data_IF_589608138233
#
_entry.id   IF_589608138233
#
_cell.length_a   1.000
_cell.length_b   1.000
_cell.length_c   1.000
_cell.angle_alpha   90.00
_cell.angle_beta   90.00
_cell.angle_gamma   90.00
#
_symmetry.space_group_name_H-M   'P 1'
#
loop_
_entity.id
_entity.type
_entity.pdbx_description
1 polymer ?
#
# COMPACT_ATOMS: atom_id res chain seq x y z
N UNK A 1 3.30 57.38 16.80
CA UNK A 1 2.89 55.94 16.91
C UNK A 1 3.54 55.18 15.36
N UNK A 2 4.36 55.03 14.66
CA UNK A 2 4.89 54.28 13.58
C UNK A 2 5.89 53.51 13.28
N UNK A 3 6.36 52.78 14.59
CA UNK A 3 7.34 51.88 14.86
C UNK A 3 7.02 50.97 14.92
N UNK A 4 5.46 50.27 15.25
CA UNK A 4 5.26 48.79 15.23
C UNK A 4 4.83 48.10 14.45
N UNK A 5 5.03 48.74 13.26
CA UNK A 5 4.14 47.93 12.14
C UNK A 5 5.35 47.76 10.88
N UNK A 6 6.55 48.00 11.12
CA UNK A 6 7.56 47.09 10.14
C UNK A 6 8.48 46.14 10.55
N UNK A 7 8.32 45.61 12.06
CA UNK A 7 8.79 44.97 12.72
C UNK A 7 7.78 43.45 12.92
N UNK A 8 6.63 43.78 12.17
CA UNK A 8 5.68 42.34 12.23
C UNK A 8 5.93 41.96 10.64
N UNK A 9 6.48 42.94 9.84
CA UNK A 9 6.18 42.52 8.44
C UNK A 9 7.10 41.55 8.25
N UNK A 10 8.58 41.58 8.72
CA UNK A 10 9.94 41.61 8.44
C UNK A 10 10.22 40.11 8.77
N UNK A 11 9.26 40.34 10.41
CA UNK A 11 9.66 38.68 10.90
C UNK A 11 8.52 37.83 10.54
N UNK A 12 7.11 38.59 9.46
CA UNK A 12 6.45 37.55 8.96
C UNK A 12 6.83 37.31 7.53
N UNK A 13 7.98 38.08 7.14
CA UNK A 13 8.44 37.89 5.72
C UNK A 13 9.26 36.71 5.54
N UNK A 14 10.60 36.69 7.02
CA UNK A 14 11.34 35.47 7.26
C UNK A 14 10.90 34.07 7.39
N UNK A 15 9.99 34.38 8.50
CA UNK A 15 9.80 32.75 8.66
C UNK A 15 9.12 32.44 7.25
N UNK A 16 8.51 32.77 6.29
CA UNK A 16 7.71 32.37 4.93
C UNK A 16 8.99 31.90 4.10
N UNK A 17 9.82 32.24 4.07
CA UNK A 17 11.55 32.59 3.21
C UNK A 17 11.50 31.37 4.10
N UNK A 18 11.94 31.09 5.12
CA UNK A 18 12.82 30.11 6.27
C UNK A 18 12.20 28.62 5.83
N UNK A 19 10.39 28.62 6.00
CA UNK A 19 9.59 27.49 5.88
C UNK A 19 9.43 27.36 4.39
N UNK A 20 9.76 27.74 3.38
CA UNK A 20 9.88 27.79 2.26
C UNK A 20 11.38 26.87 1.71
N UNK A 21 12.18 27.25 2.52
CA UNK A 21 13.85 26.82 2.56
C UNK A 21 13.56 25.36 3.16
N UNK A 22 12.88 24.94 3.83
CA UNK A 22 12.94 23.60 4.49
C UNK A 22 11.78 22.90 3.93
N UNK A 23 11.19 23.42 2.93
CA UNK A 23 10.35 22.37 2.16
C UNK A 23 11.27 22.09 1.38
N UNK A 24 11.77 22.71 0.46
CA UNK A 24 12.58 22.54 -0.43
C UNK A 24 13.51 21.43 -0.16
N UNK A 25 14.35 21.31 1.12
CA UNK A 25 15.21 20.57 1.24
C UNK A 25 14.56 19.75 1.68
N UNK A 26 13.52 19.04 2.35
CA UNK A 26 12.48 17.59 2.18
C UNK A 26 12.35 17.24 1.04
N UNK A 27 12.02 17.91 0.21
CA UNK A 27 11.56 17.77 -1.42
C UNK A 27 12.95 16.92 -1.96
N UNK A 28 13.79 17.46 -2.08
CA UNK A 28 15.37 17.00 -2.41
C UNK A 28 15.44 15.82 -1.55
N UNK A 29 15.46 15.77 -0.57
CA UNK A 29 15.74 14.63 0.51
C UNK A 29 14.75 13.06 -0.17
N UNK A 30 13.30 13.50 -0.09
CA UNK A 30 12.79 12.47 -0.33
C UNK A 30 12.90 11.83 -1.85
N UNK A 31 13.13 12.72 -2.65
CA UNK A 31 13.17 12.57 -4.39
C UNK A 31 14.96 12.21 -5.08
N UNK A 32 15.75 12.50 -4.25
CA UNK A 32 17.24 12.22 -4.05
C UNK A 32 17.23 10.55 -4.46
N UNK A 33 17.79 9.75 -5.43
CA UNK A 33 17.69 8.78 -5.66
C UNK A 33 19.29 7.87 -4.75
N UNK A 34 20.47 8.67 -4.49
CA UNK A 34 21.44 8.47 -4.00
C UNK A 34 21.42 8.27 -2.40
N UNK A 35 21.33 7.16 -1.76
CA UNK A 35 21.71 7.26 -0.31
C UNK A 35 22.37 7.98 0.56
N UNK A 36 23.64 8.30 -0.04
CA UNK A 36 24.83 8.78 0.75
C UNK A 36 24.48 10.22 0.37
N UNK A 37 24.09 10.70 -0.58
CA UNK A 37 23.36 12.41 -0.77
C UNK A 37 22.45 12.28 -0.01
N UNK A 38 21.47 11.80 -0.32
CA UNK A 38 20.25 11.97 1.27
C UNK A 38 20.72 12.02 2.19
N UNK A 39 21.37 11.18 2.67
CA UNK A 39 21.67 11.42 4.42
C UNK A 39 22.51 12.50 4.39
N UNK A 40 23.32 12.95 3.54
CA UNK A 40 23.95 14.28 3.79
C UNK A 40 22.86 15.70 3.81
N UNK A 41 21.56 15.41 2.77
CA UNK A 41 20.52 16.44 3.33
C UNK A 41 19.80 16.41 4.11
N UNK A 42 19.63 15.36 4.74
CA UNK A 42 18.91 14.86 5.89
C UNK A 42 19.35 15.37 7.25
N UNK A 43 21.11 15.45 7.05
CA UNK A 43 21.82 15.90 8.40
C UNK A 43 22.07 17.67 7.67
N UNK A 44 21.57 18.22 7.22
CA UNK A 44 21.62 19.44 7.03
C UNK A 44 20.23 20.27 7.05
N UNK A 45 18.90 19.16 6.96
CA UNK A 45 17.79 18.98 8.08
C UNK A 45 17.71 19.22 9.09
N UNK A 46 18.68 18.15 9.91
CA UNK A 46 18.92 18.34 11.39
C UNK A 46 18.82 19.02 11.88
N UNK A 47 20.41 19.90 11.41
CA UNK A 47 20.94 20.87 11.62
C UNK A 47 20.05 22.34 11.73
N UNK A 48 19.30 22.47 10.64
CA UNK A 48 18.27 23.61 11.26
C UNK A 48 17.36 23.73 12.50
N UNK A 49 17.27 24.84 13.02
CA UNK A 49 16.67 25.30 14.53
C UNK A 49 15.21 25.52 13.74
N UNK A 50 14.99 25.21 12.80
CA UNK A 50 13.35 25.48 12.43
C UNK A 50 12.51 24.12 11.94
N UNK A 51 13.70 23.00 11.93
CA UNK A 51 13.01 21.93 11.21
C UNK A 51 12.61 20.85 12.68
N UNK A 52 11.67 21.17 13.43
CA UNK A 52 11.24 20.44 14.34
C UNK A 52 9.94 19.53 13.42
N UNK A 53 9.93 18.62 14.56
CA UNK A 53 8.77 17.34 14.13
C UNK A 53 7.26 17.65 14.08
N UNK A 54 6.71 19.01 14.44
CA UNK A 54 5.53 19.43 13.43
C UNK A 54 5.58 20.32 12.46
N UNK A 55 6.83 21.44 12.71
CA UNK A 55 7.17 21.75 11.28
C UNK A 55 7.47 20.61 9.47
N UNK A 56 8.08 19.58 10.21
CA UNK A 56 8.27 18.92 9.17
C UNK A 56 6.76 17.38 8.74
N UNK A 57 6.17 17.46 9.69
CA UNK A 57 4.97 16.70 9.58
C UNK A 57 4.02 17.99 8.90
N UNK A 58 4.13 18.77 8.95
CA UNK A 58 3.08 20.07 8.10
C UNK A 58 4.15 20.14 7.06
N UNK A 59 4.95 20.04 6.53
CA UNK A 59 5.74 20.46 5.30
C UNK A 59 5.48 19.06 4.35
N UNK A 60 5.19 17.70 5.00
CA UNK A 60 5.05 16.57 4.44
C UNK A 60 3.38 16.45 4.53
N UNK A 61 2.42 17.04 5.23
CA UNK A 61 1.49 16.89 4.68
C UNK A 61 0.58 17.82 4.05
N UNK A 62 1.40 19.08 3.52
CA UNK A 62 0.69 20.15 2.70
C UNK A 62 0.92 19.56 1.15
N UNK A 63 -0.32 19.28 0.37
CA UNK A 63 -0.47 19.60 -0.71
C UNK A 63 0.54 19.34 -1.70
N UNK A 64 1.29 18.72 -2.63
CA UNK A 64 2.27 18.67 -3.06
C UNK A 64 1.74 19.44 -4.75
N UNK A 65 2.48 20.18 -4.65
CA UNK A 65 1.88 21.37 -5.98
C UNK A 65 2.30 20.49 -7.35
N UNK A 66 1.38 20.32 -8.09
CA UNK A 66 1.14 19.28 -9.06
C UNK A 66 0.70 20.36 -10.46
N UNK A 67 1.96 20.36 -11.54
CA UNK A 67 1.92 20.77 -12.62
C UNK A 67 0.93 20.35 -13.54
N UNK A 68 0.48 20.82 -14.76
CA UNK A 68 -0.30 20.59 -15.34
C UNK A 68 0.48 19.72 -16.07
N UNK A 69 -0.24 18.34 -16.88
CA UNK A 69 0.12 16.81 -16.99
C UNK A 69 -0.77 16.52 -17.95
N UNK A 70 0.29 15.95 -19.33
CA UNK A 70 -1.32 15.61 -20.31
C UNK A 70 -2.10 14.69 -20.03
N UNK A 71 -3.38 14.40 -20.37
CA UNK A 71 -4.15 13.92 -20.32
C UNK A 71 -4.76 12.99 -21.32
N UNK A 72 -5.90 11.87 -21.41
CA UNK A 72 -6.15 10.92 -21.82
C UNK A 72 -5.41 9.73 -22.02
N UNK A 73 -5.07 9.20 -23.46
CA UNK A 73 -4.76 8.09 -23.05
C UNK A 73 -2.91 8.15 -23.54
N UNK A 74 -2.23 7.44 -22.63
CA UNK A 74 -0.83 7.40 -23.06
C UNK A 74 -0.13 5.83 -22.43
N UNK A 75 0.02 5.33 -24.18
CA UNK A 75 0.70 3.62 -24.38
C UNK A 75 2.72 3.72 -23.54
N UNK A 76 2.09 2.90 -23.55
CA UNK A 76 4.30 2.42 -23.39
C UNK A 76 4.69 3.26 -22.22
N UNK A 77 4.08 4.07 -21.32
CA UNK A 77 4.75 4.98 -20.53
C UNK A 77 6.25 3.32 -19.64
N UNK A 78 7.47 4.42 -19.54
CA UNK A 78 8.24 3.11 -18.94
C UNK A 78 8.71 3.63 -17.84
N UNK A 79 8.84 2.70 -17.09
CA UNK A 79 9.21 2.25 -15.87
C UNK A 79 10.66 1.67 -15.75
N UNK A 80 11.88 1.67 -15.23
CA UNK A 80 12.65 0.87 -14.51
C UNK A 80 12.30 0.16 -13.34
N UNK A 81 12.36 -1.11 -13.40
CA UNK A 81 12.52 -2.44 -12.43
C UNK A 81 13.87 -2.87 -12.20
N UNK A 82 14.60 -3.27 -11.17
CA UNK A 82 16.16 -3.84 -11.20
C UNK A 82 16.53 -3.84 -12.60
N UNK A 83 16.64 -2.67 -12.94
CA UNK A 83 17.70 -2.64 -14.02
C UNK A 83 17.35 -3.05 -15.03
N UNK A 84 16.04 -3.68 -15.39
CA UNK A 84 15.11 -3.79 -16.58
C UNK A 84 13.80 -2.85 -16.71
N UNK A 85 13.76 -2.67 -17.88
CA UNK A 85 12.54 -1.86 -18.56
C UNK A 85 11.30 -2.43 -18.46
N UNK A 86 10.02 -2.12 -18.00
CA UNK A 86 8.67 -2.33 -17.95
C UNK A 86 7.54 -1.68 -19.00
N UNK A 87 6.52 -1.77 -19.48
CA UNK A 87 5.88 -0.16 -19.74
C UNK A 87 4.37 -0.47 -19.22
N UNK A 88 3.69 0.39 -18.72
CA UNK A 88 2.14 0.62 -18.37
C UNK A 88 1.74 1.58 -19.43
N UNK A 89 -0.02 1.40 -19.45
CA UNK A 89 -0.64 2.21 -20.26
C UNK A 89 -1.45 2.87 -18.99
N UNK A 90 -1.44 3.85 -19.58
CA UNK A 90 -2.69 5.45 -18.37
C UNK A 90 -3.45 5.88 -19.11
N UNK A 91 -4.73 5.96 -18.37
CA UNK A 91 -5.57 7.26 -18.50
C UNK A 91 -5.89 8.01 -17.69
N UNK A 92 -5.48 9.46 -17.76
CA UNK A 92 -6.02 10.37 -17.15
C UNK A 92 -7.06 11.28 -17.98
N UNK A 93 -8.50 11.39 -17.12
CA UNK A 93 -9.27 11.99 -17.50
C UNK A 93 -9.19 13.48 -18.11
N UNK A 94 -10.08 13.53 -18.83
CA UNK A 94 -9.90 15.17 -19.86
C UNK A 94 -10.69 16.04 -18.86
N UNK A 95 -11.01 16.17 -18.19
CA UNK A 95 -11.14 16.86 -16.35
C UNK A 95 -10.41 17.01 -15.62
N UNK A 96 -9.07 16.19 -15.60
CA UNK A 96 -8.08 16.31 -14.83
C UNK A 96 -7.96 17.65 -14.42
N UNK A 97 -7.57 18.20 -13.13
CA UNK A 97 -7.25 19.55 -12.58
C UNK A 97 -6.32 19.39 -11.40
N UNK A 98 -4.62 19.59 -11.63
CA UNK A 98 -3.72 19.42 -10.24
C UNK A 98 -4.16 19.90 -9.25
N UNK A 99 -5.10 20.28 -8.66
CA UNK A 99 -5.62 21.21 -7.32
C UNK A 99 -6.23 20.07 -7.19
N UNK A 100 -7.23 18.99 -7.48
CA UNK A 100 -8.08 17.76 -7.17
C UNK A 100 -7.30 16.88 -6.58
N UNK A 101 -7.41 16.46 -6.16
CA UNK A 101 -7.13 14.46 -5.64
C UNK A 101 -8.03 13.46 -6.41
N UNK A 102 -7.47 12.62 -7.11
CA UNK A 102 -8.49 11.50 -8.15
C UNK A 102 -8.18 10.50 -7.30
N UNK A 103 -9.01 9.40 -7.62
CA UNK A 103 -8.45 8.11 -7.38
C UNK A 103 -7.75 7.18 -8.47
N UNK A 104 -7.15 6.27 -8.06
CA UNK A 104 -6.28 5.28 -9.16
C UNK A 104 -6.81 4.34 -9.05
N UNK A 105 -6.62 3.39 -10.01
CA UNK A 105 -7.15 2.25 -10.34
C UNK A 105 -6.16 1.36 -10.84
N UNK A 106 -5.55 0.69 -10.37
CA UNK A 106 -4.40 -0.49 -10.94
C UNK A 106 -5.19 -1.44 -11.69
N UNK A 107 -5.06 -2.43 -12.78
CA UNK A 107 -5.46 -3.35 -13.52
C UNK A 107 -4.73 -4.26 -13.79
N UNK A 108 -4.57 -5.44 -13.52
CA UNK A 108 -3.41 -6.42 -13.66
C UNK A 108 -4.39 -7.08 -14.71
N UNK A 109 -4.05 -7.41 -15.84
CA UNK A 109 -4.25 -8.01 -16.87
C UNK A 109 -4.35 -9.54 -17.01
N UNK A 110 -5.09 -10.56 -17.56
CA UNK A 110 -5.40 -11.46 -18.05
C UNK A 110 -3.38 -12.13 -18.88
N UNK A 111 -3.99 -13.91 -19.12
CA UNK A 111 -3.29 -14.19 -19.58
C UNK A 111 -2.81 -13.68 -21.13
N UNK A 112 -2.20 -13.11 -21.28
CA UNK A 112 -1.63 -13.14 -23.19
C UNK A 112 -2.64 -11.40 -23.26
N UNK A 113 -2.45 -10.63 -22.56
CA UNK A 113 -2.86 -9.60 -22.72
C UNK A 113 -1.63 -8.55 -22.26
N UNK A 114 -1.82 -6.94 -22.63
CA UNK A 114 -1.03 -6.57 -22.40
C UNK A 114 -1.38 -5.12 -21.51
N UNK A 115 -0.63 -4.30 -20.84
CA UNK A 115 -1.44 -3.34 -20.29
C UNK A 115 -2.47 -2.43 -21.29
N UNK A 116 -1.69 -1.68 -22.46
CA UNK A 116 -2.04 -1.18 -23.26
C UNK A 116 -3.83 -1.90 -23.64
N UNK A 117 -4.05 -3.49 -24.32
CA UNK A 117 -4.98 -3.87 -24.52
C UNK A 117 -5.92 -4.17 -23.33
N UNK A 118 -5.75 -4.26 -22.02
CA UNK A 118 -6.76 -3.89 -20.98
C UNK A 118 -7.12 -2.41 -20.24
N UNK A 119 -6.35 -1.83 -20.39
CA UNK A 119 -6.66 -0.25 -20.18
C UNK A 119 -8.06 0.28 -20.89
N UNK A 120 -8.36 -0.28 -22.48
CA UNK A 120 -9.70 -0.04 -22.79
C UNK A 120 -10.87 -0.65 -23.46
N UNK A 121 -10.51 -1.72 -21.84
CA UNK A 121 -11.73 -2.27 -21.48
C UNK A 121 -12.10 -1.65 -20.31
N UNK A 122 -10.74 -1.45 -19.35
CA UNK A 122 -11.51 -0.38 -17.83
C UNK A 122 -12.03 1.07 -18.43
N UNK A 123 -11.17 2.02 -19.42
CA UNK A 123 -11.03 3.06 -19.72
C UNK A 123 -13.09 3.26 -19.88
N UNK A 124 -13.65 2.52 -20.66
CA UNK A 124 -14.92 2.44 -21.49
C UNK A 124 -16.36 1.78 -19.73
N UNK A 125 -15.34 1.59 -18.78
CA UNK A 125 -16.26 1.21 -17.98
C UNK A 125 -16.17 2.05 -16.99
N UNK A 126 -15.03 2.51 -16.33
CA UNK A 126 -14.89 3.80 -14.95
C UNK A 126 -15.29 5.11 -15.58
N UNK A 127 -15.14 5.53 -17.23
CA UNK A 127 -15.10 6.62 -17.34
C UNK A 127 -14.22 7.96 -16.59
N UNK A 128 -14.38 9.43 -16.51
CA UNK A 128 -13.57 10.80 -16.46
C UNK A 128 -13.65 10.46 -15.01
N UNK A 129 -14.11 9.28 -13.74
CA UNK A 129 -13.89 9.63 -12.72
C UNK A 129 -12.76 9.23 -12.12
N UNK A 130 -12.04 8.32 -12.61
CA UNK A 130 -10.48 7.59 -12.30
C UNK A 130 -9.54 8.21 -13.11
N UNK A 131 -8.57 7.55 -12.55
CA UNK A 131 -6.71 7.56 -13.42
C UNK A 131 -6.95 6.18 -13.67
N UNK A 132 -6.61 5.38 -14.19
CA UNK A 132 -6.23 4.10 -14.47
C UNK A 132 -4.98 3.89 -14.98
N UNK A 133 -4.37 3.19 -14.55
CA UNK A 133 -2.81 2.45 -14.53
C UNK A 133 -2.71 1.17 -14.78
N UNK A 134 -2.32 0.78 -16.06
CA UNK A 134 -2.54 -0.78 -16.56
C UNK A 134 -1.08 -0.91 -16.75
N UNK A 135 -0.54 -1.63 -16.02
CA UNK A 135 1.19 -2.57 -16.25
C UNK A 135 1.08 -3.30 -16.84
N UNK A 136 1.89 -3.81 -17.83
CA UNK A 136 2.17 -4.69 -18.96
C UNK A 136 3.16 -5.89 -18.15
N UNK A 137 2.75 -7.20 -17.71
CA UNK A 137 3.77 -7.95 -17.36
C UNK A 137 3.76 -9.26 -17.92
N UNK A 138 4.72 -9.66 -18.87
CA UNK A 138 4.61 -10.64 -19.74
C UNK A 138 4.01 -11.96 -19.68
N UNK A 139 3.18 -12.39 -20.48
CA UNK A 139 2.09 -13.59 -19.75
C UNK A 139 1.43 -13.31 -18.57
N UNK A 140 1.31 -12.28 -18.03
CA UNK A 140 0.22 -12.22 -16.93
C UNK A 140 0.81 -13.14 -16.03
N UNK A 141 2.32 -13.11 -15.91
CA UNK A 141 3.09 -13.35 -14.90
C UNK A 141 3.33 -13.25 -13.06
N UNK A 142 1.47 -12.54 -12.51
CA UNK A 142 1.39 -12.27 -11.35
C UNK A 142 2.26 -12.30 -10.41
N UNK A 143 2.48 -13.49 -10.02
CA UNK A 143 2.77 -14.14 -8.93
C UNK A 143 4.60 -14.24 -8.92
N UNK A 144 4.94 -13.53 -9.48
CA UNK A 144 6.52 -12.82 -9.18
C UNK A 144 6.95 -11.44 -8.27
N UNK A 145 7.95 -11.83 -7.94
CA UNK A 145 8.82 -10.38 -7.46
C UNK A 145 8.92 -9.12 -7.94
N UNK A 146 9.19 -9.53 -9.46
CA UNK A 146 8.94 -8.14 -10.44
C UNK A 146 7.84 -7.70 -10.98
N UNK A 147 6.91 -8.76 -10.26
CA UNK A 147 5.38 -8.49 -11.05
C UNK A 147 4.96 -7.28 -9.81
N UNK A 148 5.16 -7.54 -8.36
CA UNK A 148 5.09 -6.88 -7.60
C UNK A 148 5.79 -5.59 -7.28
N UNK A 149 6.94 -5.42 -8.09
CA UNK A 149 7.65 -4.57 -8.14
C UNK A 149 7.45 -3.03 -9.18
N UNK A 150 7.08 -3.98 -10.31
CA UNK A 150 6.23 -3.43 -11.60
C UNK A 150 5.22 -2.64 -11.15
N UNK A 151 3.83 -3.08 -10.27
CA UNK A 151 2.93 -2.60 -9.70
C UNK A 151 3.38 -1.31 -8.59
N UNK A 152 4.11 -1.85 -8.02
CA UNK A 152 4.66 -0.84 -6.80
C UNK A 152 5.08 0.71 -7.72
N UNK A 153 6.12 0.16 -8.72
CA UNK A 153 6.68 1.06 -9.66
C UNK A 153 5.64 2.39 -10.50
N UNK A 154 4.65 1.61 -10.96
CA UNK A 154 4.04 2.14 -11.51
C UNK A 154 2.95 3.54 -10.78
N UNK A 155 2.61 2.40 -9.58
CA UNK A 155 2.30 3.60 -8.38
C UNK A 155 2.68 4.93 -8.39
N UNK A 156 4.16 4.71 -7.87
CA UNK A 156 4.97 5.69 -7.58
C UNK A 156 5.03 6.79 -8.70
N UNK A 157 5.03 6.34 -9.92
CA UNK A 157 5.42 7.14 -11.28
C UNK A 157 4.32 7.77 -11.45
N UNK A 158 2.85 7.43 -11.43
CA UNK A 158 1.86 7.87 -11.38
C UNK A 158 1.43 9.10 -10.25
N UNK A 159 1.49 8.79 -8.86
CA UNK A 159 1.66 9.80 -7.66
C UNK A 159 2.61 10.65 -8.22
N UNK A 160 3.60 10.50 -8.62
CA UNK A 160 5.10 11.63 -9.24
C UNK A 160 4.39 12.62 -9.77
N UNK A 161 3.51 12.46 -10.66
CA UNK A 161 3.04 13.11 -11.74
C UNK A 161 2.00 13.97 -11.66
N UNK A 162 1.05 13.18 -11.22
CA UNK A 162 -0.46 13.43 -10.71
C UNK A 162 -1.03 12.79 -9.63
N UNK A 163 -2.06 14.29 -9.11
CA UNK A 163 -2.29 14.25 -8.01
C UNK A 163 -3.22 13.35 -7.73
N UNK A 164 -3.15 11.89 -6.91
CA UNK A 164 -3.76 11.13 -6.36
C UNK A 164 -4.31 10.62 -5.14
N UNK A 165 -5.33 10.84 -4.59
CA UNK A 165 -6.12 10.49 -3.52
C UNK A 165 -5.16 9.20 -3.09
N UNK A 166 -4.34 9.51 -1.58
CA UNK A 166 -3.60 8.22 -1.30
C UNK A 166 -4.79 6.82 -0.68
N UNK A 167 -6.06 7.58 -0.21
CA UNK A 167 -6.90 6.63 0.33
C UNK A 167 -7.43 6.47 -0.49
N UNK A 168 -7.78 6.44 -2.08
CA UNK A 168 -8.28 5.60 -3.05
C UNK A 168 -7.82 5.16 -3.92
N UNK A 169 -6.73 4.02 -3.78
CA UNK A 169 -6.04 3.55 -4.91
C UNK A 169 -6.43 1.96 -4.57
N UNK A 170 -6.96 1.63 -5.43
CA UNK A 170 -7.64 0.29 -6.09
C UNK A 170 -6.52 -0.88 -7.03
N UNK A 171 -6.64 -1.90 -6.61
CA UNK A 171 -6.38 -2.87 -7.38
C UNK A 171 -7.36 -4.27 -7.46
N UNK A 172 -7.07 -4.13 -9.19
CA UNK A 172 -8.05 -5.13 -10.16
C UNK A 172 -7.82 -5.71 -10.81
N UNK A 173 -7.97 -6.70 -10.99
CA UNK A 173 -7.69 -7.87 -12.22
C UNK A 173 -8.79 -8.84 -12.59
N UNK A 174 -8.25 -9.74 -13.40
CA UNK A 174 -8.95 -10.64 -13.63
C UNK A 174 -8.38 -12.23 -14.23
N UNK A 175 -8.56 -13.31 -13.91
CA UNK A 175 -7.66 -14.19 -14.38
C UNK A 175 -6.71 -14.82 -13.93
N UNK A 176 -5.37 -14.49 -14.17
CA UNK A 176 -3.60 -13.96 -14.15
C UNK A 176 -3.98 -12.94 -13.28
N UNK A 177 -4.75 -11.59 -13.48
CA UNK A 177 -4.48 -10.39 -13.18
C UNK A 177 -5.36 -10.47 -11.61
N UNK A 178 -6.14 -11.34 -11.20
CA UNK A 178 -6.38 -11.66 -10.18
C UNK A 178 -5.79 -12.48 -9.13
N UNK A 179 -5.22 -13.22 -9.37
CA UNK A 179 -4.09 -13.86 -9.01
C UNK A 179 -3.42 -12.95 -8.37
N UNK A 180 -3.12 -11.90 -9.44
CA UNK A 180 -1.92 -11.20 -8.60
C UNK A 180 -2.48 -9.77 -7.85
N UNK A 181 -3.33 -10.10 -8.21
CA UNK A 181 -4.54 -9.35 -6.99
C UNK A 181 -4.73 -9.51 -5.54
N UNK A 182 -4.98 -10.65 -5.31
CA UNK A 182 -4.76 -11.45 -4.50
C UNK A 182 -3.05 -11.49 -3.84
N UNK A 183 -2.31 -11.71 -4.52
CA UNK A 183 -1.43 -11.48 -4.09
C UNK A 183 -0.28 -10.43 -3.62
N UNK A 184 -0.18 -9.64 -4.53
CA UNK A 184 0.20 -8.37 -4.70
C UNK A 184 -0.97 -7.26 -3.23
N UNK A 185 -2.45 -7.54 -3.39
CA UNK A 185 -3.17 -6.92 -2.77
C UNK A 185 -2.71 -7.28 -1.28
N UNK A 186 -2.56 -8.70 -0.54
CA UNK A 186 -2.31 -9.10 0.46
C UNK A 186 -0.70 -8.83 1.38
N UNK A 187 0.25 -9.20 0.07
CA UNK A 187 1.52 -8.11 0.76
C UNK A 187 1.44 -6.34 1.01
N UNK A 188 0.76 -5.51 0.15
CA UNK A 188 0.84 -4.46 0.07
C UNK A 188 -0.51 -3.73 1.01
N UNK A 189 -1.48 -4.64 1.51
CA UNK A 189 -2.85 -4.05 2.07
C UNK A 189 -2.68 -2.82 2.30
N UNK A 190 -1.79 -2.19 2.89
CA UNK A 190 -2.59 -1.18 3.25
C UNK A 190 -2.21 -0.26 2.74
N UNK A 191 -1.48 0.16 1.43
CA UNK A 191 -1.30 0.71 0.26
C UNK A 191 -2.60 0.73 -0.32
N UNK A 192 -3.77 -0.09 -0.57
CA UNK A 192 -4.97 -0.19 -1.18
C UNK A 192 -6.06 0.41 -0.12
N UNK A 193 -7.18 0.86 -1.11
CA UNK A 193 -8.54 1.41 -0.05
C UNK A 193 -9.11 -0.18 -0.46
N UNK A 194 -9.22 -0.83 -1.78
CA UNK A 194 -10.13 -1.99 -1.89
C UNK A 194 -9.01 -2.78 -2.87
N UNK A 195 -9.74 -4.01 -2.94
CA UNK A 195 -9.14 -5.21 -4.21
C UNK A 195 -10.42 -5.81 -4.78
N UNK A 196 -10.42 -5.78 -6.05
CA UNK A 196 -11.57 -6.12 -7.07
C UNK A 196 -10.84 -7.42 -7.94
N UNK A 197 -10.62 -8.67 -7.37
CA UNK A 197 -9.92 -9.85 -8.53
C UNK A 197 -11.47 -10.33 -8.59
N UNK A 198 -11.23 -10.67 -10.18
CA UNK A 198 -12.74 -11.65 -11.01
C UNK A 198 -11.88 -12.59 -11.46
N UNK A 199 -12.58 -13.91 -11.73
CA UNK A 199 -12.44 -15.09 -12.30
C UNK A 199 -11.54 -15.82 -12.01
N UNK A 200 -10.96 -15.30 -10.50
CA UNK A 200 -9.74 -16.08 -9.96
C UNK A 200 -9.44 -16.69 -8.82
N UNK A 201 -8.45 -17.23 -8.33
CA UNK A 201 -8.59 -17.84 -6.93
C UNK A 201 -6.53 -18.18 -6.43
N UNK A 202 -6.54 -18.30 -5.12
CA UNK A 202 -5.69 -18.60 -4.42
C UNK A 202 -4.99 -20.02 -4.59
N UNK A 203 -4.01 -20.18 -4.28
CA UNK A 203 -2.99 -21.73 -3.85
C UNK A 203 -3.52 -21.86 -2.26
N UNK A 204 -3.82 -23.21 -1.99
CA UNK A 204 -3.89 -23.13 -0.56
C UNK A 204 -2.68 -23.03 0.17
N UNK A 205 -1.38 -22.84 -0.31
CA UNK A 205 -0.43 -22.60 0.76
C UNK A 205 -0.29 -20.65 0.84
N UNK A 206 -1.14 -20.23 -0.03
CA UNK A 206 -0.83 -18.63 -0.11
C UNK A 206 -2.01 -18.01 0.96
N UNK A 207 -3.28 -19.18 1.34
CA UNK A 207 -4.12 -18.67 1.47
C UNK A 207 -4.27 -17.94 2.84
N UNK A 208 -3.29 -18.43 3.97
CA UNK A 208 -2.73 -17.60 5.55
C UNK A 208 -2.42 -16.32 4.79
N UNK A 209 -2.07 -15.97 4.01
CA UNK A 209 -2.08 -14.50 3.72
C UNK A 209 -3.06 -13.66 3.18
N UNK A 210 -4.56 -13.62 3.18
CA UNK A 210 -5.45 -13.39 3.08
C UNK A 210 -5.72 -12.42 5.00
N UNK A 211 -5.10 -13.19 5.65
CA UNK A 211 -4.96 -12.57 6.96
C UNK A 211 -4.41 -10.91 7.11
N UNK A 212 -3.92 -10.50 6.01
CA UNK A 212 -3.65 -9.35 5.95
C UNK A 212 -4.41 -8.54 5.31
N UNK A 213 -5.89 -8.74 5.35
CA UNK A 213 -7.04 -7.80 4.33
C UNK A 213 -7.78 -7.66 5.69
N UNK A 214 -7.78 -7.71 6.96
CA UNK A 214 -7.94 -7.00 8.03
C UNK A 214 -9.06 -5.87 7.54
N UNK A 215 -8.43 -4.84 6.77
CA UNK A 215 -8.41 -3.30 6.64
C UNK A 215 -8.61 -2.80 5.40
N UNK A 216 -8.62 -3.99 4.23
CA UNK A 216 -8.44 -3.80 2.70
C UNK A 216 -9.71 -4.32 2.35
N UNK A 217 -11.17 -3.79 2.24
CA UNK A 217 -11.91 -4.49 1.81
C UNK A 217 -11.62 -5.31 0.26
N UNK A 218 -12.49 -6.55 -0.33
CA UNK A 218 -12.71 -7.42 -1.18
C UNK A 218 -13.75 -7.64 -1.58
N UNK A 219 -14.33 -7.08 -3.32
CA UNK A 219 -15.41 -7.48 -3.78
C UNK A 219 -14.51 -8.35 -4.99
N UNK A 220 -14.99 -9.73 -4.87
CA UNK A 220 -15.12 -10.76 -5.70
C UNK A 220 -16.56 -10.87 -6.57
N UNK A 221 -16.13 -11.26 -7.83
CA UNK A 221 -16.92 -11.98 -8.91
C UNK A 221 -16.80 -12.88 -9.79
N UNK A 222 -17.31 -13.50 -10.27
CA UNK A 222 -16.99 -15.13 -10.87
C UNK A 222 -17.76 -15.86 -11.39
N UNK A 223 -17.53 -16.52 -12.86
CA UNK A 223 -18.93 -16.75 -13.51
C UNK A 223 -19.29 -18.62 -12.59
N UNK A 224 -20.33 -18.97 -12.57
CA UNK A 224 -20.88 -20.37 -12.12
C UNK A 224 -20.27 -21.36 -13.37
N UNK A 225 -20.62 -21.02 -14.64
CA UNK A 225 -20.08 -21.83 -16.11
C UNK A 225 -18.74 -21.28 -16.32
N UNK A 226 -17.23 -20.63 -15.73
CA UNK A 226 -16.22 -20.70 -15.39
C UNK A 226 -15.33 -22.12 -16.26
N UNK A 227 -14.78 -22.52 -17.19
CA UNK A 227 -14.14 -23.44 -17.41
C UNK A 227 -12.59 -23.30 -17.05
N UNK A 228 -12.04 -22.05 -16.98
CA UNK A 228 -11.01 -21.72 -17.38
C UNK A 228 -9.92 -22.01 -15.30
N UNK A 229 -10.97 -21.18 -14.52
CA UNK A 229 -10.73 -21.01 -13.01
C UNK A 229 -12.09 -21.20 -12.71
N UNK A 230 -11.71 -22.62 -11.94
CA UNK A 230 -13.44 -23.06 -11.34
C UNK A 230 -13.57 -21.98 -10.06
N UNK A 231 -14.98 -21.58 -10.46
CA UNK A 231 -16.00 -20.77 -9.09
C UNK A 231 -15.74 -21.14 -7.95
N UNK A 232 -15.32 -22.41 -7.80
CA UNK A 232 -14.83 -22.92 -6.46
C UNK A 232 -13.69 -22.45 -5.40
N UNK A 233 -12.86 -22.10 -6.51
CA UNK A 233 -11.16 -20.93 -5.96
C UNK A 233 -11.93 -19.87 -5.30
N UNK A 234 -12.75 -18.92 -5.86
CA UNK A 234 -13.75 -17.76 -5.26
C UNK A 234 -14.21 -18.23 -3.93
N UNK A 235 -15.42 -19.42 -4.31
CA UNK A 235 -16.01 -19.92 -3.03
C UNK A 235 -15.29 -19.67 -1.81
N UNK A 236 -14.27 -20.88 -2.15
CA UNK A 236 -12.65 -20.66 -0.91
C UNK A 236 -12.39 -19.79 -0.33
N UNK A 237 -12.09 -18.99 -0.80
CA UNK A 237 -11.75 -17.66 -0.53
C UNK A 237 -12.99 -16.68 0.27
N UNK A 238 -14.16 -16.68 -0.37
CA UNK A 238 -15.23 -16.46 0.48
C UNK A 238 -15.49 -17.39 1.65
N UNK A 239 -15.30 -18.28 1.74
CA UNK A 239 -14.95 -18.88 3.04
C UNK A 239 -14.10 -18.63 4.42
N UNK A 240 -12.96 -18.51 3.55
CA UNK A 240 -11.56 -18.08 4.53
C UNK A 240 -12.04 -16.41 4.98
N UNK A 241 -12.36 -15.59 4.22
CA UNK A 241 -12.38 -13.93 4.38
C UNK A 241 -13.67 -14.17 5.55
N UNK A 242 -15.18 -15.24 5.39
CA UNK A 242 -15.89 -15.26 6.60
C UNK A 242 -15.39 -15.73 7.41
N UNK A 243 -14.77 -16.50 7.67
CA UNK A 243 -14.10 -17.49 8.91
C UNK A 243 -13.24 -16.58 9.28
N UNK A 244 -12.77 -15.62 9.01
CA UNK A 244 -11.61 -14.57 9.66
C UNK A 244 -12.26 -13.29 10.35
N UNK A 245 -13.63 -13.09 9.79
CA UNK A 245 -14.63 -11.90 9.99
C UNK A 245 -14.20 -10.65 9.14
N UNK A 246 -13.55 -10.93 7.90
CA UNK A 246 -13.20 -9.66 7.36
C UNK A 246 -14.59 -9.18 6.05
N UNK A 247 -14.22 -7.78 5.57
CA UNK A 247 -15.36 -7.34 4.73
C UNK A 247 -15.06 -7.78 3.43
N UNK A 248 -16.35 -8.04 2.81
CA UNK A 248 -15.85 -8.36 1.63
C UNK A 248 -17.53 -8.76 0.82
N UNK A 249 -17.17 -8.50 -0.72
CA UNK A 249 -18.58 -8.54 -1.35
C UNK A 249 -18.04 -9.45 -2.51
N UNK A 250 -18.93 -10.68 -2.03
CA UNK A 250 -18.89 -11.70 -3.51
C UNK A 250 -20.09 -12.18 -4.36
N UNK A 251 -19.97 -11.98 -5.62
CA UNK A 251 -20.82 -12.13 -6.96
C UNK A 251 -20.70 -13.27 -7.53
N UNK A 252 -21.78 -14.34 -7.45
CA UNK A 252 -21.40 -14.95 -8.88
C UNK A 252 -22.64 -14.60 -9.92
N UNK A 253 -22.41 -14.76 -11.56
CA UNK A 253 -23.07 -14.76 -12.26
C UNK A 253 -22.94 -16.23 -12.94
N UNK A 254 -24.30 -16.16 -14.04
CA UNK A 254 -24.93 -17.68 -14.17
C UNK A 254 -24.64 -17.65 -16.13
N UNK A 255 -23.72 -16.11 -16.31
CA UNK A 255 -24.14 -15.86 -18.06
C UNK A 255 -22.73 -16.09 -18.44
N UNK A 256 -22.87 -16.70 -19.76
CA UNK A 256 -21.45 -17.38 -20.54
C UNK A 256 -21.87 -16.59 -21.69
N UNK A 257 -20.33 -16.35 -21.95
CA UNK A 257 -19.74 -15.87 -23.12
C UNK A 257 -19.74 -16.40 -24.49
N UNK A 258 -19.49 -16.04 -25.79
CA UNK A 258 -19.29 -17.48 -26.50
C UNK A 258 -17.95 -17.69 -26.99
N UNK A 259 -17.13 -16.75 -26.64
CA UNK A 259 -15.43 -17.36 -26.40
C UNK A 259 -14.71 -17.85 -25.04
N UNK A 260 -15.64 -17.07 -24.29
CA UNK A 260 -14.92 -16.87 -22.91
C UNK A 260 -15.92 -18.53 -22.21
N UNK A 261 -16.93 -18.29 -22.09
CA UNK A 261 -17.65 -19.42 -21.40
C UNK A 261 -18.04 -18.39 -20.01
N UNK A 262 -17.97 -18.81 -18.65
CA UNK A 262 -18.31 -18.25 -17.48
C UNK A 262 -17.06 -17.05 -17.28
N UNK A 263 -15.91 -17.50 -17.81
CA UNK A 263 -14.50 -16.92 -17.83
C UNK A 263 -14.46 -15.24 -18.04
N UNK A 264 -15.29 -14.18 -17.61
CA UNK A 264 -15.24 -12.78 -17.80
C UNK A 264 -15.94 -12.27 -17.24
N UNK A 265 -16.06 -10.44 -17.04
CA UNK A 265 -16.68 -9.96 -15.71
C UNK A 265 -18.02 -8.96 -16.91
N UNK A 266 -18.93 -9.25 -16.45
CA UNK A 266 -20.70 -8.74 -16.93
C UNK A 266 -20.23 -7.95 -16.77
N UNK A 267 -21.04 -6.54 -18.66
CA UNK A 267 -20.78 -5.59 -17.96
C UNK A 267 -22.26 -4.67 -16.96
N UNK A 268 -22.81 -6.03 -16.70
CA UNK A 268 -24.22 -5.24 -16.08
C UNK A 268 -23.77 -5.53 -14.26
N UNK A 269 -23.01 -6.31 -13.93
CA UNK A 269 -21.81 -5.47 -12.86
C UNK A 269 -21.27 -4.62 -12.12
N UNK A 270 -21.52 -3.72 -13.57
CA UNK A 270 -20.01 -2.70 -13.76
C UNK A 270 -20.61 -1.78 -12.48
N UNK A 271 -22.40 -1.41 -12.32
CA UNK A 271 -22.47 0.08 -11.43
C UNK A 271 -22.33 -0.35 -10.08
N UNK A 272 -22.53 -1.66 -9.71
CA UNK A 272 -22.37 -2.20 -8.51
C UNK A 272 -20.44 -2.13 -7.81
N UNK A 273 -19.97 -2.29 -8.77
CA UNK A 273 -18.49 -2.37 -8.79
C UNK A 273 -17.78 -0.82 -8.47
N UNK A 274 -18.50 0.12 -9.30
CA UNK A 274 -18.38 1.35 -9.21
C UNK A 274 -18.46 2.24 -7.85
N UNK A 275 -20.02 1.99 -7.70
CA UNK A 275 -20.96 2.11 -6.55
C UNK A 275 -19.99 1.77 -4.72
N UNK A 276 -19.54 0.58 -5.07
CA UNK A 276 -18.42 0.27 -4.37
C UNK A 276 -17.26 1.03 -4.18
N UNK A 277 -16.09 0.91 -4.91
CA UNK A 277 -15.44 1.96 -5.22
C UNK A 277 -15.70 2.84 -4.42
N UNK A 278 -16.37 3.91 -4.91
CA UNK A 278 -16.89 5.13 -4.43
C UNK A 278 -16.90 5.20 -3.04
N UNK A 279 -17.29 3.99 -2.21
CA UNK A 279 -17.81 4.04 -0.97
C UNK A 279 -15.99 4.05 0.19
N UNK A 280 -14.58 3.34 -0.64
CA UNK A 280 -13.86 2.50 0.11
C UNK A 280 -12.84 3.76 -0.03
N UNK A 281 -12.35 3.80 1.66
CA UNK A 281 -11.38 4.79 1.55
C UNK A 281 -10.38 3.66 2.45
N UNK A 282 -9.06 3.88 2.65
CA UNK A 282 -8.51 3.07 3.12
C UNK A 282 -7.92 3.53 4.36
N UNK A 283 -8.07 3.35 5.89
CA UNK A 283 -8.00 3.61 7.06
C UNK A 283 -6.50 3.46 7.11
N UNK A 284 -5.99 5.36 7.21
CA UNK A 284 -4.41 5.79 8.13
C UNK A 284 -3.79 4.94 8.93
N UNK A 285 -4.40 4.95 10.05
CA UNK A 285 -4.13 4.40 11.56
C UNK A 285 -5.45 3.67 11.41
N UNK A 286 -5.20 2.19 11.79
CA UNK A 286 -6.35 1.68 12.09
C UNK A 286 -5.63 0.99 13.44
N UNK A 287 -6.47 0.84 14.43
CA UNK A 287 -6.51 0.55 15.53
C UNK A 287 -6.30 -1.22 15.45
N UNK A 288 -6.11 -1.60 15.04
CA UNK A 288 -6.04 -3.71 14.85
C UNK A 288 -5.47 -3.75 13.54
N UNK A 289 -4.24 -4.30 13.90
CA UNK A 289 -3.54 -5.08 12.41
C UNK A 289 -3.02 -6.51 12.57
N UNK A 290 -3.28 -7.23 11.14
CA UNK A 290 -2.86 -8.49 10.92
C UNK A 290 -1.72 -8.49 10.14
N UNK A 291 -0.90 -9.50 10.24
CA UNK A 291 0.70 -9.39 9.28
C UNK A 291 0.92 -10.74 9.08
N UNK A 292 0.35 -11.67 8.01
CA UNK A 292 1.34 -12.66 8.04
C UNK A 292 2.57 -12.67 6.86
N UNK A 293 3.79 -12.92 6.71
CA UNK A 293 5.10 -12.65 6.38
C UNK A 293 5.76 -14.19 6.08
N UNK A 294 6.24 -14.40 4.75
CA UNK A 294 7.12 -15.27 4.49
C UNK A 294 8.57 -14.67 4.79
N UNK A 295 9.77 -15.06 4.82
CA UNK A 295 11.08 -14.48 5.02
C UNK A 295 11.52 -13.31 3.88
N UNK A 296 10.77 -13.49 2.88
CA UNK A 296 11.27 -12.74 1.67
C UNK A 296 10.54 -11.52 1.48
N UNK A 297 9.28 -11.33 2.23
CA UNK A 297 8.52 -9.84 2.46
C UNK A 297 8.39 -9.59 4.11
N UNK A 298 9.52 -9.42 4.47
CA UNK A 298 9.52 -7.91 5.72
C UNK A 298 9.49 -6.67 5.70
N UNK A 299 8.43 -6.39 4.90
CA UNK A 299 8.47 -4.89 4.92
C UNK A 299 7.63 -4.00 5.85
N UNK A 300 7.59 -3.00 5.75
CA UNK A 300 6.55 -2.36 6.75
C UNK A 300 4.86 -2.34 6.38
N UNK A 301 3.91 -2.94 7.66
CA UNK A 301 2.35 -3.06 6.89
C UNK A 301 2.10 -2.59 8.18
N UNK A 302 1.41 -0.96 7.41
CA UNK A 302 0.84 -0.05 8.31
C UNK A 302 2.08 0.34 9.15
N UNK A 303 1.44 0.50 10.72
CA UNK A 303 2.48 0.66 11.77
C UNK A 303 2.79 -0.46 12.23
N UNK A 304 3.15 -1.48 12.01
CA UNK A 304 3.96 -2.76 12.41
C UNK A 304 5.08 -2.93 11.10
N UNK A 305 6.48 -3.94 11.46
CA UNK A 305 7.11 -4.21 10.65
C UNK A 305 7.57 -5.86 12.00
N UNK A 306 7.75 -6.94 10.78
CA UNK A 306 8.17 -8.00 11.59
C UNK A 306 9.79 -8.04 11.22
N UNK A 307 10.89 -7.60 12.37
CA UNK A 307 12.37 -7.42 11.67
C UNK A 307 13.52 -8.68 11.30
N UNK A 308 12.95 -9.63 12.44
CA UNK A 308 13.49 -10.69 12.37
C UNK A 308 12.46 -11.86 12.84
N UNK A 309 12.69 -13.19 12.11
CA UNK A 309 11.80 -14.31 12.51
C UNK A 309 12.92 -15.45 13.10
N UNK A 310 12.31 -16.66 13.90
CA UNK A 310 12.84 -17.84 13.55
C UNK A 310 12.97 -18.57 11.97
N UNK A 311 13.19 -19.67 11.42
CA UNK A 311 13.01 -20.20 10.09
C UNK A 311 11.81 -20.58 10.18
N UNK A 312 11.38 -19.60 8.83
CA UNK A 312 9.98 -19.71 8.01
C UNK A 312 10.15 -19.74 6.25
N UNK A 313 9.23 -19.96 5.96
CA UNK A 313 9.22 -20.45 4.73
C UNK A 313 9.44 -18.89 3.94
N UNK A 314 10.18 -19.27 2.57
CA UNK A 314 11.33 -18.47 1.89
C UNK A 314 10.63 -18.76 0.48
N UNK A 315 9.92 -17.78 -0.15
CA UNK A 315 9.40 -17.98 -1.69
C UNK A 315 10.78 -17.49 -2.50
N UNK A 316 10.97 -18.11 -3.24
CA UNK A 316 12.10 -18.03 -4.79
C UNK A 316 11.10 -16.89 -5.37
N UNK A 317 11.83 -16.05 -6.50
CA UNK A 317 11.27 -15.13 -6.98
C UNK A 317 9.83 -15.54 -8.06
N UNK A 318 9.99 -16.66 -8.01
CA UNK A 318 8.05 -16.88 -8.52
C UNK A 318 7.77 -17.57 -6.85
N UNK A 319 6.24 -16.57 -6.55
CA UNK A 319 5.50 -17.00 -5.77
C UNK A 319 4.73 -18.62 -5.40
N UNK A 320 4.81 -19.09 -7.02
CA UNK A 320 4.08 -20.73 -6.53
C UNK A 320 5.22 -21.78 -6.58
N UNK A 321 6.51 -21.18 -6.13
CA UNK A 321 7.18 -22.34 -6.39
C UNK A 321 7.52 -23.10 -5.03
N UNK A 322 7.22 -24.23 -4.65
CA UNK A 322 7.36 -25.07 -3.80
C UNK A 322 8.41 -25.87 -3.75
N UNK A 323 9.56 -25.30 -3.67
CA UNK A 323 10.81 -25.94 -3.23
C UNK A 323 11.34 -26.42 -2.28
N UNK A 324 10.75 -25.07 -1.37
CA UNK A 324 11.18 -25.69 0.17
C UNK A 324 10.31 -25.90 1.07
N UNK A 325 10.29 -27.09 1.60
CA UNK A 325 9.01 -27.45 2.47
C UNK A 325 8.40 -26.93 3.42
N UNK A 326 8.84 -25.61 3.89
CA UNK A 326 8.29 -24.70 5.27
C UNK A 326 7.03 -23.78 4.42
N UNK A 327 7.27 -24.05 3.01
CA UNK A 327 6.05 -23.98 1.83
C UNK A 327 5.01 -24.28 2.32
N UNK A 328 4.86 -25.48 1.63
CA UNK A 328 4.26 -26.61 1.92
C UNK A 328 3.13 -26.67 3.30
N UNK A 329 3.91 -26.46 4.21
CA UNK A 329 3.76 -26.93 5.44
C UNK A 329 3.48 -25.13 6.16
N UNK A 330 3.22 -24.23 5.32
CA UNK A 330 2.54 -22.61 5.59
C UNK A 330 3.09 -22.30 6.85
N UNK A 331 4.78 -22.67 6.95
CA UNK A 331 5.25 -21.97 7.72
C UNK A 331 5.83 -20.46 8.00
N UNK A 332 4.80 -20.05 8.27
CA UNK A 332 4.94 -18.22 8.41
C UNK A 332 5.00 -17.75 9.45
N UNK A 333 5.88 -16.68 9.36
CA UNK A 333 5.66 -15.77 10.45
C UNK A 333 4.20 -14.59 10.52
N UNK A 334 3.92 -14.39 11.96
CA UNK A 334 2.79 -13.73 12.33
C UNK A 334 2.91 -13.01 13.08
N UNK A 335 2.00 -11.48 12.89
CA UNK A 335 1.74 -10.58 14.30
C UNK A 335 0.49 -9.98 14.67
N UNK A 336 -0.17 -9.98 15.37
CA UNK A 336 -1.51 -9.53 15.32
C UNK A 336 -0.90 -8.66 16.36
N UNK A 337 -1.01 -7.02 16.10
CA UNK A 337 -0.87 -5.98 16.88
C UNK A 337 -2.34 -5.54 17.03
N UNK A 338 -2.83 -4.93 18.54
CA UNK A 338 -3.90 -3.79 18.97
C UNK A 338 -3.58 -2.98 19.42
N UNK A 339 -4.03 -1.84 19.56
CA UNK A 339 -3.92 -0.52 20.41
C UNK A 339 -5.72 -0.57 21.63
N UNK A 340 -4.84 -1.35 22.42
CA UNK A 340 -6.47 -1.70 23.74
C UNK A 340 -6.44 -1.01 24.31
N UNK A 341 -6.23 0.51 24.20
CA UNK A 341 -6.85 1.55 25.43
C UNK A 341 -5.80 2.33 25.33
N UNK A 342 -6.13 3.27 25.88
CA UNK A 342 -4.93 4.65 26.21
C UNK A 342 -3.46 4.00 26.30
N UNK A 343 -2.74 4.75 25.31
CA UNK A 343 -1.37 4.16 25.49
C UNK A 343 -0.63 2.37 25.65
N UNK A 344 -1.63 1.70 25.73
CA UNK A 344 -1.57 -0.11 25.85
C UNK A 344 -1.55 0.09 24.70
N UNK A 345 -0.47 -0.92 24.04
CA UNK A 345 -0.35 -1.99 22.53
C UNK A 345 -0.38 -3.33 23.01
N UNK A 346 -1.09 -4.18 22.53
CA UNK A 346 -1.28 -5.60 22.49
C UNK A 346 -0.55 -5.91 21.06
N UNK A 347 0.36 -7.15 20.98
CA UNK A 347 0.88 -7.81 20.03
C UNK A 347 1.26 -8.90 20.71
N UNK A 348 0.48 -10.06 19.32
CA UNK A 348 0.82 -11.54 19.63
C UNK A 348 1.43 -11.74 18.43
N UNK A 349 2.23 -12.53 18.33
CA UNK A 349 3.34 -13.18 17.55
C UNK A 349 3.67 -14.53 17.36
N UNK A 350 3.91 -14.84 15.89
CA UNK A 350 4.64 -16.56 16.16
C UNK A 350 5.69 -16.43 15.19
N UNK A 351 6.33 -17.12 15.51
CA UNK A 351 8.04 -17.53 14.69
C UNK A 351 8.77 -15.85 14.84
N UNK A 352 8.55 -15.09 15.39
CA UNK A 352 9.03 -13.40 15.68
C UNK A 352 9.94 -13.60 16.35
N UNK A 353 10.88 -13.06 16.08
CA UNK A 353 11.96 -13.11 17.05
C UNK A 353 12.33 -11.29 17.31
N UNK A 354 11.97 -10.60 16.42
CA UNK A 354 12.09 -8.93 16.54
C UNK A 354 11.20 -8.03 15.46
N UNK A 355 10.10 -7.14 16.15
CA UNK A 355 9.28 -6.83 15.38
C UNK A 355 9.36 -4.62 15.81
N UNK A 356 9.14 -4.54 15.33
CA UNK A 356 8.72 -2.65 15.15
C UNK A 356 7.63 -2.22 15.03
N UNK A 357 7.32 -1.30 15.76
CA UNK A 357 6.03 0.15 16.18
C UNK A 357 6.27 1.36 15.65
N UNK A 358 5.73 1.28 14.42
CA UNK A 358 5.78 3.00 14.20
C UNK A 358 4.78 3.73 14.51
N UNK A 359 4.83 4.36 15.48
CA UNK A 359 3.55 5.28 16.25
C UNK A 359 3.79 7.23 15.78
N UNK A 360 2.60 7.39 16.08
CA UNK A 360 1.98 8.57 15.84
C UNK A 360 1.26 9.48 17.07
N UNK A 361 0.32 10.48 16.71
CA UNK A 361 -0.78 11.24 17.34
C UNK A 361 -1.42 10.23 17.49
N UNK A 362 -1.80 9.95 16.49
CA UNK A 362 -3.22 9.28 15.99
C UNK A 362 -3.42 8.16 16.40
N UNK A 363 -2.21 7.17 17.09
CA UNK A 363 -2.09 6.01 17.49
C UNK A 363 -2.39 5.83 18.74
N UNK A 364 -1.33 6.55 19.52
CA UNK A 364 -1.03 6.98 21.24
C UNK A 364 -1.14 8.36 21.11
N UNK A 365 -0.83 8.74 22.33
CA UNK A 365 -0.69 9.66 23.10
C UNK A 365 0.85 9.99 23.44
N UNK A 366 1.91 10.68 22.35
CA UNK A 366 2.88 10.54 22.33
C UNK A 366 4.01 11.09 23.61
N UNK A 367 3.23 12.28 24.49
CA UNK A 367 3.21 12.98 25.64
C UNK A 367 3.73 11.87 26.85
N UNK A 368 2.88 10.42 26.64
CA UNK A 368 2.75 9.77 27.88
C UNK A 368 3.43 8.30 27.62
N UNK A 369 3.85 8.01 28.60
CA UNK A 369 4.65 6.69 28.72
C UNK A 369 3.19 5.05 28.47
N UNK A 370 4.16 4.49 26.96
CA UNK A 370 3.43 3.82 26.30
C UNK A 370 3.68 2.02 26.89
N UNK A 371 2.67 1.39 26.95
CA UNK A 371 2.58 -0.33 27.61
C UNK A 371 2.59 -0.81 26.53
N UNK A 372 3.73 -1.53 26.32
CA UNK A 372 3.29 -3.05 24.96
C UNK A 372 3.67 -4.44 25.98
N UNK A 373 2.35 -4.90 25.43
CA UNK A 373 2.72 -6.56 25.88
C UNK A 373 2.48 -7.50 24.67
N UNK A 374 3.69 -8.08 24.84
CA UNK A 374 3.97 -9.63 23.53
C UNK A 374 3.31 -10.66 23.94
N UNK A 375 3.19 -11.31 23.67
CA UNK A 375 1.93 -12.46 24.03
C UNK A 375 1.45 -12.66 25.51
N UNK A 376 1.01 -11.51 26.00
CA UNK A 376 0.85 -11.02 26.99
C UNK A 376 1.64 -11.03 28.38
N UNK A 377 2.55 -10.67 27.83
CA UNK A 377 3.73 -10.30 28.83
C UNK A 377 4.39 -8.80 28.25
N UNK A 378 4.64 -7.78 29.65
CA UNK A 378 5.23 -6.89 29.62
C UNK A 378 6.64 -6.72 28.63
N UNK A 379 6.27 -5.92 27.29
CA UNK A 379 7.92 -6.55 26.81
C UNK A 379 8.57 -4.62 26.27
N UNK A 380 7.76 -3.76 26.93
CA UNK A 380 8.25 -2.27 27.20
C UNK A 380 6.88 -1.33 27.95
N UNK A 381 7.60 -0.44 28.70
CA UNK A 381 6.91 0.10 29.21
C UNK A 381 7.64 1.42 29.56
N UNK A 382 7.50 2.69 29.01
CA UNK A 382 8.43 3.91 29.47
C UNK A 382 7.84 4.56 28.03
N UNK A 383 8.59 6.06 27.73
CA UNK A 383 8.53 7.41 26.90
C UNK A 383 8.92 6.72 25.29
N UNK A 384 8.11 7.14 24.18
CA UNK A 384 8.20 7.16 23.37
C UNK A 384 8.89 8.68 22.91
N UNK A 385 9.75 8.57 22.00
CA UNK A 385 10.37 9.77 21.27
C UNK A 385 10.16 10.19 19.88
N UNK A 386 9.43 11.31 19.46
CA UNK A 386 9.53 11.67 18.20
C UNK A 386 10.63 12.20 18.09
N UNK A 387 11.18 12.36 16.49
CA UNK A 387 12.66 12.80 16.29
C UNK A 387 11.71 12.95 14.37
N UNK A 388 12.56 14.22 14.28
CA UNK A 388 12.48 14.70 12.78
C UNK A 388 13.08 13.53 11.60
N UNK A 389 14.19 13.23 12.24
CA UNK A 389 15.46 11.81 11.69
C UNK A 389 14.29 10.82 11.33
N UNK A 390 13.23 10.06 12.30
CA UNK A 390 12.34 8.86 11.92
C UNK A 390 11.66 9.05 10.97
N UNK A 391 10.69 10.94 11.51
CA UNK A 391 9.57 10.73 10.45
C UNK A 391 10.65 10.90 9.50
N UNK A 392 11.22 11.19 9.02
CA UNK A 392 11.56 11.63 7.33
C UNK A 392 11.89 10.55 6.97
N UNK A 393 13.04 9.48 7.36
CA UNK A 393 13.36 7.85 7.28
C UNK A 393 12.72 7.09 6.74
N UNK A 394 11.50 7.49 7.40
CA UNK A 394 10.05 6.97 7.07
C UNK A 394 9.14 7.61 6.29
N UNK A 395 8.78 8.28 5.97
CA UNK A 395 8.29 8.97 5.23
C UNK A 395 9.02 9.06 3.45
N UNK A 396 9.91 8.57 3.78
CA UNK A 396 11.44 8.46 2.47
C UNK A 396 10.64 6.82 1.99
N UNK A 397 11.06 5.76 3.06
CA UNK A 397 11.13 4.88 3.07
C UNK A 397 9.85 3.93 2.03
N UNK A 398 8.62 4.96 3.00
CA UNK A 398 7.27 4.28 2.63
C UNK A 398 6.45 5.16 0.94
N UNK A 399 7.22 6.18 0.75
CA UNK A 399 7.12 6.86 -0.19
C UNK A 399 5.38 7.03 -0.42
N UNK A 400 5.20 7.75 0.79
CA UNK A 400 3.51 7.90 1.16
C UNK A 400 3.67 8.83 1.79
N UNK A 401 3.00 10.29 1.87
CA UNK A 401 3.12 10.95 2.57
C UNK A 401 1.97 11.34 3.59
N UNK A 402 0.90 10.26 3.51
CA UNK A 402 -0.63 10.31 4.45
C UNK A 402 -0.10 9.20 5.33
N UNK A 403 0.83 8.41 5.60
CA UNK A 403 1.54 7.65 6.81
C UNK A 403 2.53 8.40 7.16
N UNK A 404 2.92 9.15 7.78
CA UNK A 404 3.75 9.78 8.80
C UNK A 404 3.76 8.84 10.60
N UNK A 405 4.83 8.92 10.38
CA UNK A 405 5.49 7.92 11.47
C UNK A 405 6.67 8.80 12.36
N UNK A 406 6.75 9.88 13.93
CA UNK A 406 7.97 10.60 13.84
C UNK A 406 8.72 9.43 14.75
N UNK A 407 7.76 8.63 15.68
CA UNK A 407 8.48 7.63 16.24
C UNK A 407 8.52 5.97 15.81
N UNK A 408 9.57 5.45 16.23
CA UNK A 408 9.47 3.89 15.92
C UNK A 408 10.24 3.54 17.56
N UNK A 409 9.82 2.32 18.16
CA UNK A 409 9.96 1.00 18.90
C UNK A 409 10.19 -0.32 18.67
N UNK A 410 11.31 -0.55 18.77
CA UNK A 410 11.86 -1.78 18.73
C UNK A 410 11.66 -2.71 19.70
N UNK A 411 11.41 -4.21 19.39
CA UNK A 411 10.95 -4.97 20.78
C UNK A 411 11.91 -6.56 20.14
N UNK A 412 12.54 -6.92 21.11
CA UNK A 412 12.99 -8.38 20.98
C UNK A 412 11.69 -9.01 21.82
N UNK A 413 11.54 -10.40 21.08
CA UNK A 413 10.28 -11.53 21.35
C UNK A 413 11.36 -12.25 22.78
N UNK A 414 11.38 -12.30 23.59
CA UNK A 414 12.04 -13.13 24.39
C UNK A 414 11.49 -15.35 23.94
N UNK A 415 12.31 -15.48 23.46
CA UNK A 415 11.90 -16.86 23.20
C UNK A 415 11.51 -17.41 24.51
N UNK A 416 10.66 -17.97 24.53
CA UNK A 416 9.86 -18.75 25.67
C UNK A 416 10.40 -20.07 25.30
N UNK A 417 11.42 -20.85 26.04
CA UNK A 417 11.43 -22.55 26.33
C UNK A 417 10.90 -23.46 26.06
#
# INVERSE_FOLDING_TARGET
>A
MLASGLLSASIVSASEDDSQSLRLLITEYLEETDGTKADAVLTDILKRPDADVHAVEDSLLRDRVYTDQPRGVHSGVPIAVRGRFFGYALYVPSGYQPATAYPLVLCLHGAGFTGEAYLDRWQSRLNEQYILACPTMPMGNWWTRDAADVVLATLRDVQARYHIDPDRIFLTGMSNGGIGVYLIGSHYAPLFAGLAPMASGLDDVLMPFLANLRQTPVYMIHGVHDQVMPVELSRTIAKELTRLGYPFTYREHDRTHPVAGGHYFPREELPDLVAWFDKQRRPRFPSHLTVVRDATHLLPFGWVRIDSTTRIAAFSDNLVDRRDDAIIHRVYASLDAKIAGLNRIEVNTQRVQRYSLFLNQELIDLSKPVTVLTNGRVSYEGPVTASVETLLREARRRHDHALLFPAVLTISVDSTP
#
